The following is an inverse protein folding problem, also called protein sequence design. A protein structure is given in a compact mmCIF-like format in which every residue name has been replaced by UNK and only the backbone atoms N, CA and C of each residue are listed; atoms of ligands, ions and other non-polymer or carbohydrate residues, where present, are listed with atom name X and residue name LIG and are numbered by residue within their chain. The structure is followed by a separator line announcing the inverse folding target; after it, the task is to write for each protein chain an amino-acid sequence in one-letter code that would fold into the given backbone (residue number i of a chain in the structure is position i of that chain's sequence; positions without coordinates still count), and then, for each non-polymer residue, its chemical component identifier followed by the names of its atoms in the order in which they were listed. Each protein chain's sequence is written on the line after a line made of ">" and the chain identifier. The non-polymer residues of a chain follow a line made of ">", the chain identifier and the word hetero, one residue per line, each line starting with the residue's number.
data_IF_287717819452
#
_entry.id   IF_287717819452
#
_cell.length_a   1.000
_cell.length_b   1.000
_cell.length_c   1.000
_cell.angle_alpha   90.00
_cell.angle_beta   90.00
_cell.angle_gamma   90.00
#
_symmetry.space_group_name_H-M   'P 1'
#
loop_
_entity.id
_entity.type
_entity.pdbx_description
1 polymer ?
#
# COMPACT_ATOMS: atom_id res chain seq x y z
N UNK A 1 5.33 -1.71 14.21
CA UNK A 1 4.76 -2.56 13.06
C UNK A 1 3.67 -1.68 12.79
N UNK A 2 3.04 -1.64 11.26
CA UNK A 2 1.63 -1.58 10.94
C UNK A 2 1.14 -3.03 11.48
N UNK A 3 0.05 -2.96 12.35
CA UNK A 3 -0.68 -4.16 12.55
C UNK A 3 -1.51 -4.73 11.34
N UNK A 4 -2.20 -5.83 11.24
CA UNK A 4 -3.20 -6.31 10.28
C UNK A 4 -4.47 -5.25 10.47
N UNK A 5 -4.53 -4.30 11.36
CA UNK A 5 -5.64 -3.57 10.65
C UNK A 5 -5.03 -2.37 10.39
N UNK A 6 -3.70 -1.72 10.11
CA UNK A 6 -3.48 -0.41 9.96
C UNK A 6 -3.21 -1.13 8.02
N UNK A 7 -3.13 -2.37 7.87
CA UNK A 7 -2.90 -3.28 6.54
C UNK A 7 -4.38 -3.24 5.59
N UNK A 8 -5.27 -3.37 6.67
CA UNK A 8 -6.72 -3.37 6.49
C UNK A 8 -7.39 -2.62 5.97
N UNK A 9 -7.02 -1.68 6.73
CA UNK A 9 -7.26 0.36 6.64
C UNK A 9 -6.49 0.34 4.90
N UNK A 10 -6.03 0.54 4.47
CA UNK A 10 -5.28 0.57 3.15
C UNK A 10 -6.24 0.03 1.97
N UNK A 11 -6.56 -1.49 2.08
CA UNK A 11 -7.36 -2.57 1.38
C UNK A 11 -8.73 -1.85 1.49
N UNK A 12 -9.49 -0.98 2.03
CA UNK A 12 -10.74 -0.46 2.46
C UNK A 12 -10.35 0.64 1.89
N UNK A 13 -9.70 1.74 2.04
CA UNK A 13 -9.37 3.12 1.08
C UNK A 13 -9.12 2.82 -0.25
N UNK A 14 -8.45 1.50 -0.61
CA UNK A 14 -8.50 0.96 -1.90
C UNK A 14 -9.57 0.41 -2.85
N UNK A 15 -10.21 -0.23 -1.94
CA UNK A 15 -11.77 -0.44 -2.20
C UNK A 15 -12.25 0.68 -2.46
N UNK A 16 -13.00 1.90 -1.59
CA UNK A 16 -13.82 3.02 -1.75
C UNK A 16 -12.96 3.69 -3.06
N UNK A 17 -11.48 3.74 -3.19
CA UNK A 17 -11.07 4.49 -4.47
C UNK A 17 -11.90 3.89 -5.63
N UNK A 18 -12.47 2.35 -6.15
CA UNK A 18 -12.03 1.94 -7.13
C UNK A 18 -13.58 2.32 -7.53
N UNK A 19 -14.52 1.97 -6.59
CA UNK A 19 -15.91 1.77 -7.05
C UNK A 19 -16.72 1.56 -5.60
N UNK A 20 -16.12 1.34 -4.50
CA UNK A 20 -16.71 0.84 -3.06
C UNK A 20 -17.68 0.16 -3.35
N UNK A 21 -17.74 -1.47 -3.97
CA UNK A 21 -18.55 -2.51 -3.88
C UNK A 21 -18.04 -3.45 -2.65
N UNK A 22 -18.72 -4.02 -2.03
CA UNK A 22 -17.95 -4.82 -0.87
C UNK A 22 -17.71 -5.91 -1.13
N UNK A 23 -18.20 -5.97 -2.54
CA UNK A 23 -16.50 -7.82 -2.65
C UNK A 23 -15.22 -7.08 -3.11
N UNK A 24 -15.21 -5.57 -3.55
CA UNK A 24 -13.90 -5.18 -4.09
C UNK A 24 -13.38 -4.62 -2.73
N UNK A 25 -13.95 -4.13 -1.73
CA UNK A 25 -13.57 -3.90 -0.36
C UNK A 25 -12.84 -5.60 0.06
N UNK A 26 -13.20 -6.40 -0.15
CA UNK A 26 -13.06 -7.92 0.56
C UNK A 26 -11.55 -8.43 -0.11
N UNK A 27 -11.73 -8.44 -1.37
CA UNK A 27 -10.51 -8.51 -2.24
C UNK A 27 -9.48 -7.31 -1.87
N UNK A 28 -9.48 -6.28 -1.66
CA UNK A 28 -8.25 -5.56 -1.96
C UNK A 28 -7.72 -5.23 0.22
N UNK A 29 -9.07 -5.98 0.73
CA UNK A 29 -8.74 -6.07 1.92
C UNK A 29 -7.43 -7.57 1.95
N UNK A 30 -7.99 -8.23 1.82
CA UNK A 30 -7.15 -9.72 1.43
C UNK A 30 -5.93 -9.54 0.53
N UNK A 31 -6.13 -8.44 -0.05
CA UNK A 31 -4.56 -8.56 -1.06
C UNK A 31 -3.91 -7.27 -0.25
N UNK A 32 -4.37 -6.72 0.41
CA UNK A 32 -3.25 -5.36 1.26
C UNK A 32 -2.84 -6.56 2.44
N UNK A 33 -3.35 -7.62 2.90
CA UNK A 33 -2.89 -8.31 3.79
C UNK A 33 -1.97 -9.41 3.45
N UNK A 34 -1.80 -9.92 1.97
CA UNK A 34 -1.40 -10.77 1.69
C UNK A 34 0.02 -10.62 1.85
N UNK A 35 0.66 -10.15 2.05
CA UNK A 35 2.22 -10.30 2.49
C UNK A 35 2.53 -11.10 4.19
N UNK A 36 1.33 -10.34 4.82
CA UNK A 36 1.39 -11.10 6.10
C UNK A 36 1.41 -12.69 6.47
N UNK A 37 0.73 -13.10 5.23
CA UNK A 37 0.53 -14.91 5.40
C UNK A 37 2.11 -15.37 5.44
N UNK A 38 2.74 -14.93 5.18
CA UNK A 38 4.36 -14.96 5.88
C UNK A 38 4.50 -15.54 6.92
N UNK A 39 3.72 -14.89 7.63
CA UNK A 39 3.92 -14.33 9.35
C UNK A 39 3.53 -15.90 9.99
N UNK A 40 2.66 -16.58 8.99
CA UNK A 40 2.20 -17.92 9.40
C UNK A 40 3.54 -19.19 9.53
N UNK A 41 4.81 -18.95 9.05
CA UNK A 41 5.88 -19.49 8.81
C UNK A 41 7.16 -19.07 9.52
N UNK A 42 7.80 -19.68 9.89
CA UNK A 42 9.83 -19.18 10.70
C UNK A 42 9.96 -17.99 9.96
N UNK A 43 9.60 -18.07 8.35
CA UNK A 43 10.21 -17.27 7.61
C UNK A 43 9.34 -16.09 7.41
N UNK A 44 8.46 -15.60 8.71
CA UNK A 44 7.97 -14.16 8.39
C UNK A 44 8.83 -12.70 7.50
N UNK A 45 8.20 -12.37 6.57
CA UNK A 45 8.83 -11.38 5.70
C UNK A 45 10.21 -11.92 5.01
N UNK A 46 10.32 -13.08 4.27
CA UNK A 46 10.48 -13.39 3.51
C UNK A 46 10.38 -13.33 2.01
N UNK A 47 9.45 -14.63 1.41
CA UNK A 47 8.61 -14.66 0.20
C UNK A 47 8.00 -13.81 -0.13
N UNK A 48 6.66 -13.63 0.77
CA UNK A 48 5.51 -13.12 0.35
C UNK A 48 6.03 -11.33 0.21
N UNK A 49 7.31 -11.20 1.01
CA UNK A 49 7.37 -9.52 0.84
C UNK A 49 8.61 -9.68 0.16
N UNK A 50 9.68 -10.49 -0.89
CA UNK A 50 10.19 -10.59 -1.51
C UNK A 50 10.43 -9.91 -2.63
N UNK A 51 10.40 -9.37 -3.53
CA UNK A 51 10.53 -8.33 -4.61
C UNK A 51 10.03 -9.37 -5.54
N UNK A 52 11.60 -10.38 -5.61
CA UNK A 52 10.80 -11.44 -6.42
C UNK A 52 9.90 -12.22 -6.49
N UNK A 53 9.32 -12.19 -5.70
CA UNK A 53 8.08 -13.15 -5.77
C UNK A 53 6.84 -11.75 -6.05
N UNK A 54 6.75 -11.05 -5.42
CA UNK A 54 5.73 -10.10 -4.93
C UNK A 54 5.52 -9.48 -6.66
N UNK A 55 6.42 -8.90 -7.36
CA UNK A 55 6.19 -8.47 -8.99
C UNK A 55 5.46 -9.42 -9.41
N UNK A 56 6.12 -11.02 -10.01
CA UNK A 56 5.33 -11.19 -10.97
C UNK A 56 3.57 -12.47 -9.95
N UNK A 57 4.22 -12.35 -8.88
CA UNK A 57 2.60 -12.22 -8.31
C UNK A 57 1.60 -11.24 -8.39
N UNK A 58 2.19 -9.73 -8.37
CA UNK A 58 1.01 -8.82 -8.59
C UNK A 58 0.94 -8.80 -9.96
N UNK A 59 1.43 -9.23 -10.92
CA UNK A 59 1.39 -8.77 -12.77
C UNK A 59 0.68 -10.04 -12.66
N UNK A 60 0.31 -11.04 -12.05
CA UNK A 60 -0.18 -12.21 -12.53
C UNK A 60 -2.16 -11.87 -11.30
N UNK A 61 -2.31 -10.97 -10.48
CA UNK A 61 -3.04 -10.31 -10.42
C UNK A 61 -3.94 -9.39 -11.16
N UNK A 62 -3.34 -8.69 -11.51
CA UNK A 62 -3.32 -7.66 -12.54
C UNK A 62 -4.13 -8.73 -13.88
N UNK A 63 -3.42 -9.38 -14.52
CA UNK A 63 -3.69 -10.05 -15.47
C UNK A 63 -5.30 -10.69 -15.02
N UNK A 64 -5.19 -11.42 -14.30
CA UNK A 64 -6.55 -12.41 -13.52
C UNK A 64 -7.91 -11.06 -13.84
N UNK A 65 -7.50 -9.86 -12.81
CA UNK A 65 -8.41 -8.62 -13.21
C UNK A 65 -8.71 -8.67 -14.31
N UNK A 66 -7.82 -8.35 -14.85
CA UNK A 66 -8.22 -7.79 -16.24
C UNK A 66 -8.87 -9.08 -17.29
N UNK A 67 -8.72 -10.39 -16.96
CA UNK A 67 -9.31 -11.43 -17.79
C UNK A 67 -10.68 -11.51 -17.25
N UNK A 68 -11.23 -10.96 -15.77
CA UNK A 68 -12.20 -10.83 -15.59
C UNK A 68 -13.43 -9.48 -15.67
N UNK A 69 -12.53 -8.71 -16.88
CA UNK A 69 -13.12 -7.09 -17.54
C UNK A 69 -12.88 -6.02 -16.20
N UNK A 70 -12.23 -6.15 -15.51
CA UNK A 70 -12.21 -4.73 -14.42
C UNK A 70 -11.72 -3.93 -15.43
N UNK A 71 -11.96 -2.69 -15.13
CA UNK A 71 -10.94 -1.45 -15.26
C UNK A 71 -9.39 -1.30 -15.15
N UNK A 72 -8.90 -0.80 -16.25
CA UNK A 72 -7.66 -0.69 -16.00
C UNK A 72 -6.90 -0.07 -14.58
N UNK A 73 -7.62 0.89 -14.48
CA UNK A 73 -7.43 1.34 -12.75
C UNK A 73 -7.48 0.85 -11.75
N UNK A 74 -8.69 -0.10 -11.31
CA UNK A 74 -9.43 -0.98 -10.64
C UNK A 74 -7.99 -2.32 -10.38
N UNK A 75 -7.58 -2.73 -11.37
CA UNK A 75 -6.83 -3.85 -11.62
C UNK A 75 -5.76 -3.21 -11.45
N UNK A 76 -4.94 -2.17 -11.57
CA UNK A 76 -3.66 -1.77 -11.32
C UNK A 76 -4.02 -1.19 -9.75
N UNK A 77 -4.69 -0.81 -9.35
CA UNK A 77 -4.70 -0.31 -7.62
C UNK A 77 -4.31 -1.64 -7.02
N UNK A 78 -5.24 -2.67 -7.37
CA UNK A 78 -5.74 -4.23 -6.78
C UNK A 78 -4.03 -4.52 -6.49
N UNK A 79 -3.74 -4.62 -7.81
CA UNK A 79 -2.39 -4.90 -8.08
C UNK A 79 -1.07 -4.60 -7.05
N UNK A 80 -1.30 -3.23 -6.33
CA UNK A 80 -0.46 -2.62 -6.14
C UNK A 80 -0.34 -2.95 -4.91
N UNK A 81 -1.54 -3.30 -3.93
CA UNK A 81 -1.68 -3.49 -2.93
C UNK A 81 -0.44 -4.30 -1.94
N UNK A 82 -0.74 -5.52 -2.70
CA UNK A 82 0.53 -5.94 -1.90
C UNK A 82 2.32 -5.17 -1.76
N UNK A 83 2.12 -4.99 -2.86
CA UNK A 83 3.89 -3.28 -2.61
C UNK A 83 3.59 -2.20 -1.62
N UNK A 84 2.14 -1.67 -1.76
CA UNK A 84 1.99 -0.97 -0.76
C UNK A 84 2.14 -1.53 0.45
N UNK A 85 1.86 -2.88 1.40
CA UNK A 85 2.13 -3.66 2.30
C UNK A 85 3.47 -3.37 2.46
N UNK A 86 4.34 -3.93 1.39
CA UNK A 86 5.85 -4.08 1.66
C UNK A 86 6.28 -2.67 2.05
N UNK A 87 5.78 -1.71 1.93
CA UNK A 87 6.44 0.16 1.69
C UNK A 87 5.80 0.15 2.93
N UNK A 88 4.60 0.07 3.84
CA UNK A 88 4.46 0.54 4.90
C UNK A 88 5.21 -0.22 5.99
N UNK A 89 5.47 -1.86 5.97
CA UNK A 89 5.99 -2.16 6.69
C UNK A 89 8.17 -1.99 6.25
N UNK A 90 8.67 -1.64 5.51
CA UNK A 90 10.01 -0.86 5.15
C UNK A 90 10.38 0.45 6.23
N UNK A 91 8.84 0.82 5.87
CA UNK A 91 8.75 2.60 6.45
C UNK A 91 8.49 2.94 7.51
N UNK A 92 7.76 1.65 8.43
CA UNK A 92 7.36 1.65 9.80
C UNK A 92 8.24 0.59 10.65
N UNK A 93 8.98 0.58 10.32
CA UNK A 93 10.47 -0.47 11.29
C UNK A 93 9.29 -1.69 12.21
N UNK A 94 9.94 -2.33 11.85
CA UNK A 94 10.34 -4.12 13.23
C UNK A 94 11.05 -4.99 12.86
N UNK A 95 10.36 -6.10 12.24
CA UNK A 95 11.70 -7.04 11.53
C UNK A 95 11.76 -6.45 9.93
N UNK A 96 12.71 -6.51 9.56
CA UNK A 96 13.34 -6.35 8.85
C UNK A 96 13.34 -7.09 7.20
N UNK A 97 12.97 -6.59 6.44
CA UNK A 97 12.01 -7.36 5.08
C UNK A 97 13.29 -7.70 4.53
N UNK A 98 13.27 -9.03 4.16
CA UNK A 98 13.92 -9.79 3.42
C UNK A 98 13.49 -9.29 1.45
N UNK A 99 13.88 -8.30 0.64
CA UNK A 99 13.37 -7.83 -0.50
C UNK A 99 14.02 -8.55 -1.80
N UNK A 100 15.09 -9.65 -1.66
CA UNK A 100 15.44 -10.24 -2.18
C UNK A 100 15.94 -11.71 -2.04
N UNK A 101 14.79 -12.27 -1.10
CA UNK A 101 14.55 -13.60 -0.73
C UNK A 101 14.37 -14.37 -2.11
N UNK A 102 14.80 -15.68 -2.58
CA UNK A 102 15.76 -16.24 -1.82
C UNK A 102 17.04 -16.17 -2.01
N UNK A 103 17.62 -15.04 -2.83
CA UNK A 103 18.93 -14.48 -3.74
C UNK A 103 20.05 -14.29 -2.36
N UNK A 104 19.07 -13.85 -1.76
CA UNK A 104 19.78 -12.88 -0.18
C UNK A 104 18.82 -13.15 0.57
N UNK A 105 19.77 -13.06 2.07
CA UNK A 105 18.97 -13.17 3.19
C UNK A 105 18.79 -11.71 4.03
N UNK A 106 19.99 -10.46 3.28
CA UNK A 106 19.85 -9.48 3.85
C UNK A 106 18.79 -8.53 4.04
N UNK A 107 18.24 -8.10 5.57
CA UNK A 107 17.06 -7.47 6.04
C UNK A 107 17.11 -6.03 5.37
N UNK A 108 15.98 -5.53 5.17
CA UNK A 108 15.91 -4.16 4.84
C UNK A 108 14.96 -3.22 6.07
N UNK A 109 15.11 -1.68 5.68
CA UNK A 109 14.67 -0.59 6.47
C UNK A 109 14.33 0.25 6.34
N UNK A 110 14.01 1.41 6.34
CA UNK A 110 13.48 2.61 6.27
C UNK A 110 13.52 3.64 7.16
N UNK A 111 12.68 3.15 8.49
CA UNK A 111 12.45 3.70 9.51
C UNK A 111 12.74 5.09 9.90
N UNK A 112 13.99 5.02 9.92
CA UNK A 112 15.23 5.79 10.14
C UNK A 112 14.84 7.20 9.38
N UNK A 113 14.29 7.07 8.49
CA UNK A 113 13.64 8.02 7.28
C UNK A 113 12.95 9.17 7.85
N UNK A 114 11.87 8.14 8.21
CA UNK A 114 10.51 8.61 9.00
C UNK A 114 10.81 9.09 10.34
N UNK A 115 11.27 8.76 11.20
CA UNK A 115 11.88 9.21 12.35
C UNK A 115 12.74 10.63 12.44
N UNK A 116 13.64 10.86 11.52
CA UNK A 116 14.03 12.23 11.52
C UNK A 116 13.25 13.38 11.42
N UNK A 117 12.04 12.74 11.00
CA UNK A 117 10.90 14.15 10.29
C UNK A 117 10.04 14.14 11.71
N UNK A 118 9.56 13.09 11.79
CA UNK A 118 8.62 12.47 13.83
C UNK A 118 9.50 13.43 14.60
N UNK A 119 10.54 13.33 14.27
CA UNK A 119 11.53 13.60 15.90
C UNK A 119 11.04 15.48 15.89
N UNK A 120 11.66 16.05 14.34
CA UNK A 120 11.15 17.75 14.18
C UNK A 120 10.02 18.10 14.54
N UNK A 121 8.84 16.97 14.27
CA UNK A 121 7.57 17.15 14.95
C UNK A 121 7.46 17.49 16.46
N UNK A 122 7.71 16.05 17.21
CA UNK A 122 7.89 16.06 18.97
C UNK A 122 8.95 17.27 19.16
N UNK A 123 10.03 17.84 18.25
CA UNK A 123 10.44 19.25 18.99
C UNK A 123 9.89 20.22 19.13
N UNK A 124 8.86 20.15 18.70
CA UNK A 124 7.96 21.31 18.81
C UNK A 124 6.12 21.21 19.47
N UNK A 125 6.05 20.11 19.98
CA UNK A 125 4.86 19.66 20.29
C UNK A 125 4.90 19.21 21.54
N UNK A 126 3.74 19.99 22.72
CA UNK A 126 3.71 19.98 23.63
C UNK A 126 3.25 18.35 24.42
N UNK A 127 2.88 17.50 23.44
CA UNK A 127 2.63 16.44 23.98
C UNK A 127 3.76 15.08 23.67
N UNK A 128 3.66 14.48 24.35
CA UNK A 128 4.45 13.04 24.74
C UNK A 128 3.60 12.23 23.79
N UNK A 129 3.98 11.30 22.49
CA UNK A 129 4.04 10.30 21.84
C UNK A 129 4.92 8.97 21.50
N UNK A 130 4.08 7.92 21.19
CA UNK A 130 4.92 6.77 21.27
C UNK A 130 5.48 6.98 19.67
N UNK A 131 6.63 7.20 19.55
CA UNK A 131 7.19 7.00 17.78
C UNK A 131 6.67 6.00 17.07
N UNK A 132 6.52 4.71 17.66
CA UNK A 132 5.72 3.42 16.54
C UNK A 132 4.63 4.19 16.17
N UNK A 133 3.85 4.18 16.99
CA UNK A 133 2.55 4.34 16.58
C UNK A 133 2.27 5.52 15.74
N UNK A 134 2.95 6.89 16.11
CA UNK A 134 2.89 8.06 15.15
C UNK A 134 3.47 8.10 13.76
N UNK A 135 4.44 6.87 13.76
CA UNK A 135 5.20 6.49 12.46
C UNK A 135 4.44 5.72 12.02
N UNK A 136 3.44 4.34 12.08
CA UNK A 136 2.59 3.85 11.52
C UNK A 136 1.52 5.15 11.15
N UNK A 137 0.70 5.76 11.68
CA UNK A 137 -0.64 6.82 11.53
C UNK A 137 -0.03 7.54 10.38
N UNK A 138 1.47 8.23 10.55
CA UNK A 138 1.56 9.39 9.31
C UNK A 138 1.98 8.62 8.06
N UNK A 139 2.25 7.41 8.15
CA UNK A 139 2.66 6.74 6.83
C UNK A 139 1.23 6.30 6.09
N UNK A 140 0.47 5.39 7.39
CA UNK A 140 -1.19 5.33 6.72
C UNK A 140 -1.86 6.76 6.45
N UNK A 141 -1.48 7.64 7.05
CA UNK A 141 -2.59 9.13 7.07
C UNK A 141 -1.98 9.53 4.84
N UNK A 142 0.00 9.60 4.86
CA UNK A 142 0.24 9.86 3.59
C UNK A 142 0.08 8.81 2.54
N UNK A 143 -0.39 7.23 2.95
CA UNK A 143 -0.60 6.87 1.65
C UNK A 143 -2.14 6.96 1.39
N UNK A 144 -2.81 7.20 2.45
CA UNK A 144 -4.31 7.07 2.04
C UNK A 144 -4.37 8.69 1.56
N UNK A 145 -3.62 9.65 1.73
CA UNK A 145 -3.84 10.85 1.40
C UNK A 145 -3.18 11.12 -0.58
N UNK A 146 -2.80 10.43 -0.88
CA UNK A 146 -1.80 10.23 -1.98
C UNK A 146 -3.10 9.19 -3.07
N UNK A 147 -3.48 8.13 -2.41
CA UNK A 147 -4.82 7.48 -3.14
C UNK A 147 -5.79 8.52 -3.32
N UNK A 148 -6.17 9.07 -2.69
CA UNK A 148 -7.52 9.54 -2.80
C UNK A 148 -7.00 10.61 -3.85
N UNK A 149 -6.01 11.68 -3.71
CA UNK A 149 -5.36 12.76 -4.82
C UNK A 149 -5.67 12.51 -5.94
N UNK A 150 -4.56 11.03 -6.29
CA UNK A 150 -4.67 10.42 -7.55
C UNK A 150 -6.12 9.77 -8.13
N UNK A 151 -6.65 9.45 -7.18
CA UNK A 151 -8.11 8.74 -7.55
C UNK A 151 -8.86 10.27 -7.90
N UNK A 152 -8.51 11.75 -7.69
CA UNK A 152 -9.67 12.51 -7.61
C UNK A 152 -8.92 13.40 -9.21
N UNK A 153 -7.60 13.40 -9.31
CA UNK A 153 -7.15 13.60 -10.56
C UNK A 153 -7.70 12.93 -11.50
N UNK A 154 -7.68 11.81 -11.50
CA UNK A 154 -7.87 10.86 -12.98
C UNK A 154 -9.73 11.24 -13.22
N UNK A 155 -10.35 11.62 -12.01
CA UNK A 155 -12.17 11.58 -12.24
C UNK A 155 -12.19 13.05 -13.01
N UNK A 156 -11.33 14.40 -12.54
CA UNK A 156 -10.99 15.86 -12.99
C UNK A 156 -10.36 15.40 -14.23
N UNK A 157 -9.73 14.59 -14.93
CA UNK A 157 -9.36 14.36 -16.11
C UNK A 157 -10.65 14.05 -17.22
N UNK A 158 -10.93 12.74 -17.13
CA UNK A 158 -12.52 12.53 -17.71
C UNK A 158 -13.62 13.65 -17.51
N UNK A 159 -13.32 14.56 -16.82
CA UNK A 159 -14.45 15.81 -17.10
C UNK A 159 -14.40 16.44 -17.82
N UNK A 160 -12.80 16.99 -17.63
CA UNK A 160 -12.31 18.04 -18.71
C UNK A 160 -12.48 17.86 -20.26
N UNK A 161 -12.15 16.19 -20.78
CA UNK A 161 -12.31 15.69 -22.25
C UNK A 161 -13.35 15.32 -22.71
N UNK A 162 -14.47 15.39 -21.62
CA UNK A 162 -15.82 15.68 -21.74
C UNK A 162 -16.75 17.08 -22.53
N UNK A 163 -15.67 18.14 -22.22
CA UNK A 163 -16.42 19.52 -22.40
C UNK A 163 -15.36 19.79 -23.39
N UNK A 164 -14.97 19.21 -23.92
CA UNK A 164 -14.22 19.96 -25.52
C UNK A 164 -15.25 19.65 -26.39
N UNK A 165 -15.95 20.30 -27.09
CA UNK A 165 -16.97 20.51 -28.06
C UNK A 165 -15.73 20.24 -29.21
N UNK A 166 -16.71 19.62 -30.03
CA UNK A 166 -15.89 19.44 -31.59
C UNK A 166 -16.19 21.16 -32.23
N UNK A 167 -14.85 21.94 -32.15
CA UNK A 167 -14.57 22.71 -32.97
C UNK A 167 -14.63 22.37 -34.57
N UNK A 168 -15.14 21.84 -35.24
CA UNK A 168 -15.21 22.23 -36.61
C UNK A 168 -14.64 23.89 -37.13
#
# INVERSE_FOLDING_TARGET
>A
MPDIFAHCLVGVVAGRCVNGNWKLYLLAVVLSTLPDLDGLTPLHRSLLHSLLFLAPLSFAIFLTLKQRKYPVKTASLLACLPFLHCLMDLLTGSIPIKLFYPISNTGYQFAHIVDTFIEALFSISPYVYYLEATRVDLILLTTTLLMVALNNATKNHKNSTHLAPDRQ
#
